data_IF_957661910776
#
_entry.id   IF_957661910776
#
_cell.length_a   1.000
_cell.length_b   1.000
_cell.length_c   1.000
_cell.angle_alpha   90.00
_cell.angle_beta   90.00
_cell.angle_gamma   90.00
#
_symmetry.space_group_name_H-M   'P 1'
#
loop_
_entity.id
_entity.type
_entity.pdbx_description
1 polymer ?
#
# COMPACT_ATOMS: atom_id res chain seq x y z
N UNK A 1 12.17 -1.48 7.12
CA UNK A 1 11.31 -1.06 8.70
C UNK A 1 10.04 -0.89 8.12
N UNK A 2 8.90 -1.10 9.09
CA UNK A 2 7.51 -1.26 8.81
C UNK A 2 7.12 0.23 9.18
N UNK A 3 6.38 0.81 8.56
CA UNK A 3 4.87 2.18 8.98
C UNK A 3 3.94 1.80 9.97
N UNK A 4 4.93 3.01 11.07
CA UNK A 4 3.51 3.27 12.13
C UNK A 4 2.86 4.29 11.69
N UNK A 5 1.83 4.36 12.05
CA UNK A 5 0.65 5.24 11.50
C UNK A 5 -0.32 4.79 12.18
N UNK A 6 -0.48 6.52 12.94
CA UNK A 6 -1.97 6.44 13.78
C UNK A 6 -3.34 5.89 13.10
N UNK A 7 -3.74 5.19 13.47
CA UNK A 7 -5.15 4.40 12.97
C UNK A 7 -6.09 4.37 14.47
N UNK A 8 -7.22 4.73 14.45
CA UNK A 8 -8.35 4.86 15.08
C UNK A 8 -9.36 3.67 14.58
N UNK A 9 -9.54 2.43 15.53
CA UNK A 9 -10.52 1.12 15.69
C UNK A 9 -12.01 1.94 16.09
N UNK A 10 -13.07 2.29 14.73
CA UNK A 10 -14.00 2.73 15.17
C UNK A 10 -15.38 1.44 15.48
N UNK A 11 -14.92 0.23 14.64
CA UNK A 11 -15.87 -0.85 14.98
C UNK A 11 -15.17 -1.92 15.40
N UNK A 12 -16.02 -3.46 15.28
CA UNK A 12 -14.66 -4.17 14.75
C UNK A 12 -15.96 -5.30 15.05
N UNK A 13 -16.06 -5.79 13.43
CA UNK A 13 -17.41 -6.90 13.32
C UNK A 13 -16.49 -8.33 13.28
N UNK A 14 -17.39 -9.38 14.23
CA UNK A 14 -16.65 -10.42 13.86
C UNK A 14 -17.25 -10.79 13.03
N UNK A 15 -16.69 -12.26 12.37
CA UNK A 15 -17.31 -13.08 11.59
C UNK A 15 -16.29 -14.48 11.49
N UNK A 16 -17.77 -14.96 11.81
CA UNK A 16 -17.11 -16.54 12.25
C UNK A 16 -17.82 -17.82 11.77
N UNK A 17 -17.48 -19.18 11.65
CA UNK A 17 -18.43 -20.63 10.81
C UNK A 17 -16.96 -21.59 10.48
N UNK A 18 -17.37 -22.64 10.09
CA UNK A 18 -16.93 -23.22 9.37
C UNK A 18 -16.31 -22.95 8.00
N UNK A 19 -15.13 -23.37 7.47
CA UNK A 19 -14.94 -23.11 5.91
C UNK A 19 -15.65 -24.39 5.21
N UNK A 20 -15.59 -24.24 4.32
CA UNK A 20 -16.28 -25.24 3.35
C UNK A 20 -15.62 -25.96 2.49
N UNK A 21 -14.27 -24.99 2.44
CA UNK A 21 -13.11 -26.18 2.00
C UNK A 21 -12.24 -26.26 3.11
N UNK A 22 -12.25 -26.39 3.77
CA UNK A 22 -11.08 -27.19 4.79
C UNK A 22 -11.60 -27.68 5.90
N UNK A 23 -13.24 -27.48 6.26
CA UNK A 23 -13.95 -27.93 7.33
C UNK A 23 -13.30 -27.34 8.95
N UNK A 24 -12.24 -26.09 8.41
CA UNK A 24 -11.69 -25.46 9.59
C UNK A 24 -12.11 -24.49 10.08
N UNK A 25 -12.57 -24.30 11.46
CA UNK A 25 -13.08 -22.86 11.82
C UNK A 25 -12.36 -21.85 11.58
N UNK A 26 -13.13 -20.77 11.20
CA UNK A 26 -12.64 -19.22 10.73
C UNK A 26 -13.24 -18.56 12.21
N UNK A 27 -12.83 -17.33 12.41
CA UNK A 27 -12.97 -16.22 13.01
C UNK A 27 -12.28 -15.44 12.73
N UNK A 28 -12.54 -14.19 11.57
CA UNK A 28 -11.86 -13.21 11.35
C UNK A 28 -12.48 -11.86 12.25
N UNK A 29 -11.62 -10.92 12.37
CA UNK A 29 -12.39 -9.77 13.29
C UNK A 29 -11.78 -8.77 11.92
N UNK A 30 -13.16 -7.72 11.40
CA UNK A 30 -12.85 -7.11 10.72
C UNK A 30 -12.74 -5.08 11.22
N UNK A 31 -12.40 -4.58 11.23
CA UNK A 31 -12.17 -3.51 12.10
C UNK A 31 -12.38 -2.56 11.09
N UNK A 32 -13.35 -1.49 11.14
CA UNK A 32 -13.64 -0.23 11.04
C UNK A 32 -12.45 1.04 11.31
N UNK A 33 -11.89 1.73 10.49
CA UNK A 33 -10.97 2.15 11.10
C UNK A 33 -10.71 3.52 10.20
N UNK A 34 -10.33 4.44 10.95
CA UNK A 34 -9.79 5.62 10.15
C UNK A 34 -7.72 5.55 10.18
N UNK A 35 -7.12 5.76 9.43
CA UNK A 35 -6.09 5.43 9.11
C UNK A 35 -5.40 7.03 8.93
N UNK A 36 -4.49 7.66 9.53
CA UNK A 36 -3.90 9.01 9.29
C UNK A 36 -2.65 8.78 8.83
N UNK A 37 -2.04 9.58 7.57
CA UNK A 37 -1.05 9.15 6.57
C UNK A 37 -0.18 10.11 6.54
N UNK A 38 0.85 10.58 6.72
CA UNK A 38 1.82 11.57 5.98
C UNK A 38 2.48 11.20 4.69
N UNK A 39 1.79 11.45 3.88
CA UNK A 39 2.01 11.54 2.33
C UNK A 39 2.93 12.32 1.40
N UNK A 40 3.76 12.82 1.11
CA UNK A 40 4.43 13.89 -0.15
C UNK A 40 3.20 15.05 -0.74
N UNK A 41 2.08 14.64 -0.37
CA UNK A 41 0.96 15.26 -0.73
C UNK A 41 0.69 16.09 0.46
N UNK A 42 0.30 15.84 1.50
CA UNK A 42 0.42 16.15 3.09
C UNK A 42 -0.26 15.23 4.16
N UNK A 43 -0.49 15.83 4.97
CA UNK A 43 -1.43 14.84 6.10
C UNK A 43 -2.60 14.16 5.35
N UNK A 44 -3.19 12.95 5.77
CA UNK A 44 -4.19 13.00 4.66
C UNK A 44 -4.61 11.61 5.43
N UNK A 45 -6.05 11.10 5.54
CA UNK A 45 -6.73 10.98 6.42
C UNK A 45 -8.18 9.89 5.68
N UNK A 46 -7.42 8.34 5.52
CA UNK A 46 -8.34 7.22 5.05
C UNK A 46 -8.99 6.23 5.27
N UNK A 47 -9.97 6.46 5.21
CA UNK A 47 -11.15 5.45 5.83
C UNK A 47 -11.51 3.89 5.46
N UNK A 48 -11.33 2.78 6.07
CA UNK A 48 -11.14 1.67 5.66
C UNK A 48 -11.46 0.65 6.78
N UNK A 49 -11.36 -0.59 5.62
CA UNK A 49 -11.72 -1.88 6.55
C UNK A 49 -10.63 -2.43 6.66
N UNK A 50 -9.99 -3.23 7.88
CA UNK A 50 -9.01 -4.24 7.92
C UNK A 50 -9.17 -5.47 8.04
N UNK A 51 -8.55 -6.53 8.09
CA UNK A 51 -8.75 -7.92 8.60
C UNK A 51 -7.73 -7.69 9.77
N UNK A 52 -7.95 -7.74 11.33
CA UNK A 52 -7.04 -8.16 12.40
C UNK A 52 -6.53 -9.35 12.90
N UNK A 53 -5.10 -9.23 12.28
CA UNK A 53 -4.52 -10.51 12.57
C UNK A 53 -5.18 -11.53 13.93
N UNK A 54 -4.47 -12.71 13.96
CA UNK A 54 -5.21 -13.33 15.27
C UNK A 54 -3.78 -12.53 16.66
N UNK A 55 -2.69 -12.22 16.36
CA UNK A 55 -2.11 -11.27 17.07
C UNK A 55 -2.44 -10.29 17.89
N UNK A 56 -3.28 -9.58 17.10
CA UNK A 56 -4.01 -8.21 17.66
C UNK A 56 -5.95 -7.95 17.10
N UNK A 57 -6.41 -9.10 17.39
CA UNK A 57 -7.52 -9.37 17.09
C UNK A 57 -8.99 -8.80 18.06
N UNK A 58 -7.92 -8.72 19.46
CA UNK A 58 -8.67 -8.40 20.79
C UNK A 58 -8.74 -7.30 20.61
N UNK A 59 -7.82 -6.26 19.82
CA UNK A 59 -8.02 -5.16 20.10
C UNK A 59 -9.34 -4.15 20.12
N UNK A 60 -9.86 -3.70 21.48
CA UNK A 60 -11.35 -2.75 20.86
C UNK A 60 -11.22 -1.64 19.93
N UNK A 61 -12.02 -1.28 20.23
CA UNK A 61 -12.68 0.82 19.92
C UNK A 61 -11.36 1.27 20.53
N UNK A 62 -10.70 2.57 20.11
CA UNK A 62 -9.90 3.43 20.37
C UNK A 62 -8.61 3.63 19.09
N UNK A 63 -7.84 4.28 19.89
CA UNK A 63 -6.51 5.02 18.74
C UNK A 63 -5.52 4.39 18.89
N UNK A 64 -4.73 3.83 18.25
CA UNK A 64 -3.37 3.38 18.05
C UNK A 64 -2.29 3.43 17.34
N UNK A 65 -1.20 2.97 17.62
CA UNK A 65 -0.38 3.69 16.61
C UNK A 65 0.12 1.71 16.15
N UNK A 66 -0.21 2.01 15.09
CA UNK A 66 -0.36 0.64 13.87
C UNK A 66 0.89 0.58 13.01
N UNK A 67 1.62 -1.22 13.02
CA UNK A 67 2.47 -1.10 12.90
C UNK A 67 2.17 -1.70 11.26
N UNK A 68 2.79 -1.46 9.81
CA UNK A 68 1.98 -1.95 8.87
C UNK A 68 3.00 -2.45 8.06
N UNK A 69 2.62 -3.73 7.27
CA UNK A 69 3.50 -4.11 6.39
C UNK A 69 2.56 -4.42 4.94
N UNK A 70 2.94 -5.03 3.86
CA UNK A 70 2.32 -5.17 2.98
C UNK A 70 2.20 -6.90 2.94
N UNK A 71 1.53 -7.69 2.11
CA UNK A 71 0.73 -9.51 2.31
C UNK A 71 0.57 -9.04 1.08
N UNK A 72 0.73 -10.85 0.66
CA UNK A 72 0.10 -11.00 -0.51
C UNK A 72 -1.28 -11.64 -0.34
N UNK A 73 -2.62 -11.11 -0.81
CA UNK A 73 -4.07 -11.95 -0.49
C UNK A 73 -4.30 -13.26 -1.44
N UNK A 74 -5.26 -13.55 -1.11
CA UNK A 74 -5.55 -15.37 -2.00
C UNK A 74 -5.63 -14.58 -3.63
N UNK A 75 -6.50 -13.79 -3.45
CA UNK A 75 -6.31 -13.36 -5.33
C UNK A 75 -5.04 -12.75 -5.55
N UNK A 76 -3.88 -12.63 -4.76
CA UNK A 76 -2.27 -12.35 -5.12
C UNK A 76 -2.05 -10.92 -5.44
N UNK A 77 -3.71 -10.06 -4.82
CA UNK A 77 -2.58 -8.36 -4.28
C UNK A 77 -2.06 -8.33 -3.57
N UNK A 78 -1.39 -7.10 -3.35
CA UNK A 78 -0.74 -6.32 -2.28
C UNK A 78 -1.87 -5.90 -1.02
N UNK A 79 -1.68 -6.47 -0.12
CA UNK A 79 -2.98 -6.20 1.02
C UNK A 79 -2.03 -5.75 2.26
N UNK A 80 -2.51 -4.61 2.79
CA UNK A 80 -2.04 -4.05 4.06
C UNK A 80 -2.17 -5.25 5.26
N UNK A 81 -1.34 -5.87 6.11
CA UNK A 81 -1.72 -6.23 6.96
C UNK A 81 -0.57 -5.52 8.17
N UNK A 82 -1.75 -5.72 9.68
CA UNK A 82 -1.22 -5.07 10.93
C UNK A 82 -0.08 -6.09 11.42
N UNK A 83 0.78 -5.97 11.92
CA UNK A 83 1.84 -6.69 12.81
C UNK A 83 2.22 -6.14 13.89
N UNK A 84 1.65 -4.94 14.48
CA UNK A 84 1.91 -4.48 16.04
C UNK A 84 0.58 -3.44 15.90
N UNK A 85 0.33 -3.63 17.23
CA UNK A 85 -0.97 -2.14 17.61
C UNK A 85 -0.62 -2.18 19.23
N UNK A 86 -0.32 -0.76 19.17
CA UNK A 86 -0.18 -0.08 20.19
C UNK A 86 -0.93 1.31 20.85
N UNK A 87 -1.45 1.25 21.61
CA UNK A 87 -3.05 2.38 22.52
C UNK A 87 -1.96 3.42 22.05
N UNK A 88 -2.32 4.20 21.47
CA UNK A 88 -1.99 5.75 21.08
C UNK A 88 -2.12 6.81 22.44
N UNK A 89 -1.06 7.17 22.73
CA UNK A 89 -1.03 7.96 23.93
C UNK A 89 0.11 9.47 23.98
N UNK A 90 0.16 10.21 25.53
CA UNK A 90 0.34 11.38 24.90
C UNK A 90 2.09 11.48 24.44
N UNK A 91 2.65 10.25 24.63
CA UNK A 91 3.94 10.20 24.09
C UNK A 91 3.90 9.18 22.74
N UNK A 92 3.14 8.87 21.89
CA UNK A 92 3.54 8.13 21.06
C UNK A 92 3.21 8.90 19.49
N UNK A 93 4.60 9.14 19.23
CA UNK A 93 4.86 10.24 17.74
C UNK A 93 4.34 9.33 16.81
N UNK A 94 3.42 9.05 15.67
CA UNK A 94 3.61 8.79 14.70
C UNK A 94 5.04 8.45 13.84
N UNK A 95 5.19 7.53 13.26
CA UNK A 95 6.92 7.86 12.23
C UNK A 95 6.63 8.46 11.00
N UNK A 96 7.95 9.06 10.37
CA UNK A 96 8.07 9.89 9.63
C UNK A 96 7.20 9.48 8.40
N UNK A 97 7.13 10.30 7.45
CA UNK A 97 6.22 10.29 6.06
C UNK A 97 6.84 8.69 5.42
N UNK A 98 5.57 8.24 4.89
CA UNK A 98 5.54 6.71 4.20
C UNK A 98 7.30 6.60 3.19
N UNK A 99 7.40 5.62 3.63
CA UNK A 99 8.72 4.96 3.67
C UNK A 99 8.68 4.57 1.83
N UNK A 100 9.63 5.38 1.11
CA UNK A 100 9.98 4.59 -0.37
C UNK A 100 10.37 3.50 -0.39
N UNK A 101 9.91 2.06 -0.94
CA UNK A 101 10.32 0.89 -0.62
C UNK A 101 10.91 0.50 -2.27
N UNK A 102 11.47 -0.72 -2.66
CA UNK A 102 12.13 -0.89 -3.46
C UNK A 102 10.61 -1.85 -4.00
N UNK A 103 10.64 -1.59 -5.59
CA UNK A 103 9.38 -2.30 -6.28
C UNK A 103 9.96 -2.26 -7.42
N UNK A 104 9.94 -3.99 -7.83
CA UNK A 104 10.48 -4.53 -9.00
C UNK A 104 9.33 -4.29 -10.13
N UNK A 105 9.00 -3.99 -10.64
CA UNK A 105 7.64 -4.44 -11.74
C UNK A 105 8.06 -5.48 -13.41
N UNK A 106 7.62 -6.26 -12.63
CA UNK A 106 7.96 -7.57 -13.85
C UNK A 106 6.95 -7.41 -14.93
N UNK A 107 6.02 -7.05 -14.66
CA UNK A 107 4.99 -7.29 -16.04
C UNK A 107 3.74 -5.94 -15.61
N UNK A 108 3.50 -5.44 -16.81
CA UNK A 108 1.92 -4.82 -16.53
C UNK A 108 0.62 -5.32 -17.32
N UNK A 109 -0.24 -5.35 -16.72
CA UNK A 109 -1.35 -6.10 -17.23
C UNK A 109 -3.05 -4.34 -17.54
N UNK A 110 -3.01 -4.28 -19.05
CA UNK A 110 -3.80 -3.35 -19.34
C UNK A 110 -5.37 -3.90 -19.52
N UNK A 111 -6.33 -3.36 -18.61
CA UNK A 111 -7.55 -3.96 -18.45
C UNK A 111 -8.81 -2.83 -19.29
N UNK A 112 -8.20 -2.24 -20.03
CA UNK A 112 -10.13 -1.75 -20.84
C UNK A 112 -10.91 -1.92 -21.19
N UNK A 113 -11.94 -0.38 -21.22
CA UNK A 113 -13.61 -1.07 -21.63
C UNK A 113 -14.39 0.07 -21.66
N UNK A 114 -15.75 0.02 -21.26
CA UNK A 114 -16.56 0.91 -21.40
C UNK A 114 -17.22 0.58 -19.98
N UNK A 115 -17.27 1.36 -18.78
CA UNK A 115 -18.24 0.74 -17.38
C UNK A 115 -19.78 0.85 -17.73
N UNK A 116 -20.05 -0.47 -17.82
CA UNK A 116 -21.66 -0.64 -17.22
C UNK A 116 -22.32 0.22 -16.74
N UNK A 117 -21.89 0.55 -15.82
CA UNK A 117 -22.54 1.51 -14.73
C UNK A 117 -22.57 3.09 -15.05
N UNK A 118 -21.38 3.52 -15.56
CA UNK A 118 -20.98 4.92 -15.64
C UNK A 118 -21.19 4.90 -17.45
N UNK A 119 -20.76 4.70 -18.33
CA UNK A 119 -20.71 4.61 -19.76
C UNK A 119 -19.47 5.12 -20.08
N UNK A 120 -18.45 4.83 -18.94
CA UNK A 120 -17.18 6.23 -19.00
C UNK A 120 -16.31 5.08 -19.83
N UNK A 121 -15.20 5.31 -20.67
CA UNK A 121 -14.32 4.39 -20.81
C UNK A 121 -13.36 4.23 -19.52
N UNK A 122 -12.93 2.86 -19.47
CA UNK A 122 -11.77 3.08 -18.10
C UNK A 122 -10.63 2.49 -19.16
N UNK A 123 -9.79 2.65 -18.62
CA UNK A 123 -8.12 2.02 -18.74
C UNK A 123 -7.10 1.58 -17.35
N UNK A 124 -7.72 0.47 -16.84
CA UNK A 124 -7.13 -0.08 -15.52
C UNK A 124 -5.55 -0.60 -15.90
N UNK A 125 -4.49 -0.09 -15.39
CA UNK A 125 -2.95 -0.92 -15.11
C UNK A 125 -3.07 -1.56 -14.34
N UNK A 126 -2.11 -3.00 -13.75
CA UNK A 126 -2.51 -3.59 -13.29
C UNK A 126 -0.61 -4.09 -13.17
N UNK A 127 0.04 -3.46 -12.62
CA UNK A 127 1.36 -3.96 -12.13
C UNK A 127 1.49 -5.49 -11.17
N UNK A 128 2.18 -6.23 -11.97
CA UNK A 128 2.45 -7.25 -11.54
C UNK A 128 4.09 -7.15 -10.83
N UNK A 129 4.45 -7.39 -9.53
CA UNK A 129 5.72 -6.68 -9.14
C UNK A 129 6.33 -7.44 -7.82
N UNK A 130 6.84 -7.06 -7.11
CA UNK A 130 8.32 -7.95 -6.10
C UNK A 130 8.26 -6.77 -5.60
N UNK A 131 7.62 -6.38 -4.48
CA UNK A 131 7.59 -5.69 -3.09
C UNK A 131 8.91 -5.66 -2.06
N UNK A 132 10.27 -5.41 -1.95
CA UNK A 132 10.91 -5.78 -0.99
C UNK A 132 11.03 -4.72 0.30
N UNK A 133 10.55 -5.37 1.47
CA UNK A 133 10.39 -4.79 2.54
C UNK A 133 11.24 -5.11 3.71
N UNK A 134 12.15 -3.89 4.12
CA UNK A 134 13.12 -4.31 4.87
C UNK A 134 11.83 -4.91 6.53
N UNK A 135 12.17 -6.00 7.02
CA UNK A 135 11.34 -6.45 8.30
C UNK A 135 12.62 -6.61 9.69
N UNK A 136 12.13 -6.43 10.77
CA UNK A 136 13.53 -6.61 11.56
C UNK A 136 14.46 -8.05 11.73
N UNK A 137 13.46 -9.03 10.95
CA UNK A 137 14.41 -10.76 10.69
C UNK A 137 15.28 -10.38 9.29
N UNK A 138 14.94 -9.29 8.34
CA UNK A 138 15.88 -9.24 7.54
C UNK A 138 14.69 -9.26 6.09
N UNK A 139 15.39 -8.79 4.72
CA UNK A 139 14.54 -8.16 3.77
C UNK A 139 13.78 -9.58 3.27
N UNK A 140 12.52 -8.93 3.23
CA UNK A 140 11.23 -9.65 2.91
C UNK A 140 11.06 -9.42 1.15
N UNK A 141 10.85 -10.50 0.25
CA UNK A 141 10.17 -9.99 -0.90
C UNK A 141 9.02 -10.54 -0.85
N UNK A 142 7.78 -10.01 -1.58
CA UNK A 142 6.59 -10.01 -1.65
C UNK A 142 6.15 -9.47 -3.20
N UNK A 143 5.53 -11.15 -3.32
CA UNK A 143 4.98 -10.98 -4.84
C UNK A 143 3.86 -10.72 -4.55
N UNK A 144 3.47 -9.88 -5.36
CA UNK A 144 1.56 -9.40 -5.79
C UNK A 144 1.16 -8.70 -6.78
N UNK A 145 0.36 -7.92 -6.99
CA UNK A 145 -0.49 -7.01 -8.28
C UNK A 145 -0.98 -5.78 -7.37
N UNK A 146 -0.75 -4.71 -7.98
CA UNK A 146 -1.00 -3.28 -7.43
C UNK A 146 -1.36 -2.20 -8.33
N UNK A 147 -2.51 -1.97 -8.25
CA UNK A 147 -3.22 -0.76 -9.46
C UNK A 147 -2.12 -0.08 -9.64
N UNK A 148 -1.42 0.55 -11.22
CA UNK A 148 -1.20 2.03 -11.03
C UNK A 148 -2.39 3.00 -11.65
N UNK A 149 -1.56 4.03 -10.60
CA UNK A 149 -2.16 5.40 -10.60
C UNK A 149 -1.98 6.05 -12.05
N UNK A 150 -2.75 7.07 -12.10
CA UNK A 150 -2.42 7.88 -13.57
C UNK A 150 -1.05 8.43 -13.59
N UNK A 151 -0.11 8.73 -12.53
CA UNK A 151 1.07 9.03 -12.90
C UNK A 151 1.99 7.74 -13.14
N UNK A 152 1.52 6.94 -12.97
CA UNK A 152 2.57 5.43 -13.15
C UNK A 152 1.87 4.79 -14.56
N UNK A 153 0.54 5.41 -14.89
CA UNK A 153 -0.03 4.32 -15.85
C UNK A 153 1.41 3.84 -17.28
N UNK A 154 2.44 4.98 -17.77
CA UNK A 154 3.44 4.21 -18.95
C UNK A 154 4.40 3.57 -18.05
N UNK A 155 4.17 3.88 -16.95
CA UNK A 155 5.48 2.89 -16.46
C UNK A 155 5.49 1.74 -16.97
N UNK A 156 6.74 0.70 -17.34
CA UNK A 156 7.29 -0.34 -17.73
C UNK A 156 7.79 -0.97 -16.75
N UNK A 157 8.33 -2.37 -17.49
CA UNK A 157 9.22 -3.69 -15.96
C UNK A 157 10.08 -2.52 -15.98
N UNK A 158 10.90 -2.99 -14.90
CA UNK A 158 11.76 -2.07 -14.11
C UNK A 158 11.98 -2.05 -12.64
N UNK A 159 13.05 -1.45 -12.44
CA UNK A 159 13.22 -1.73 -10.80
C UNK A 159 13.15 0.03 -10.28
N UNK A 160 12.16 -0.02 -9.11
CA UNK A 160 11.38 1.48 -8.98
C UNK A 160 11.47 1.71 -7.38
N UNK A 161 11.82 2.92 -6.99
CA UNK A 161 11.11 3.33 -5.53
C UNK A 161 10.01 3.73 -5.57
N UNK A 162 9.11 2.81 -4.64
CA UNK A 162 7.70 3.24 -4.70
C UNK A 162 7.28 4.04 -3.64
N UNK A 163 6.44 4.91 -3.19
CA UNK A 163 5.91 5.72 -1.93
C UNK A 163 4.34 4.79 -2.23
N UNK A 164 4.34 4.10 -1.12
CA UNK A 164 2.93 3.61 -0.83
C UNK A 164 2.25 4.05 -0.22
N UNK A 165 1.34 4.84 -0.25
CA UNK A 165 0.01 5.01 0.95
C UNK A 165 -0.95 4.02 0.77
N UNK A 166 -2.05 4.56 1.47
CA UNK A 166 -3.30 3.15 1.93
C UNK A 166 -4.49 4.49 1.46
N UNK A 167 -4.99 3.90 0.47
CA UNK A 167 -6.50 4.02 0.00
C UNK A 167 -7.13 3.07 0.16
N UNK A 168 -8.88 3.48 -0.10
CA UNK A 168 -9.76 2.96 0.38
C UNK A 168 -10.54 2.55 -1.17
N UNK A 169 -10.48 1.15 -1.07
CA UNK A 169 -10.59 0.41 -2.77
C UNK A 169 -12.56 0.90 -2.67
N UNK A 170 -13.11 0.24 -3.46
CA UNK A 170 -14.44 -0.18 -4.27
C UNK A 170 -15.34 -0.93 -2.76
N UNK A 171 -14.56 -1.48 -2.35
CA UNK A 171 -15.38 -2.47 -1.71
C UNK A 171 -15.34 -2.01 0.46
N UNK A 172 -14.42 -1.07 0.07
CA UNK A 172 -14.17 -0.09 1.08
C UNK A 172 -13.30 -0.59 2.00
N UNK A 173 -12.19 -1.78 1.57
CA UNK A 173 -11.19 -2.06 2.32
C UNK A 173 -9.75 -1.29 1.91
N UNK A 174 -9.00 -1.08 3.22
CA UNK A 174 -7.89 -0.44 2.89
C UNK A 174 -7.08 -1.15 2.28
N UNK A 175 -6.41 -0.21 1.18
CA UNK A 175 -5.55 -1.25 -0.02
C UNK A 175 -4.10 -0.71 0.00
N UNK A 176 -3.13 -0.80 -1.02
CA UNK A 176 -1.97 0.20 -0.58
C UNK A 176 -1.92 0.56 -2.02
N UNK A 177 -1.64 2.23 -2.23
CA UNK A 177 -2.05 2.36 -3.41
C UNK A 177 -0.63 3.38 -3.60
N UNK A 178 0.29 3.36 -4.97
CA UNK A 178 1.38 4.38 -5.50
C UNK A 178 0.70 5.37 -5.29
N UNK A 179 1.63 6.11 -4.76
CA UNK A 179 1.56 8.20 -4.86
C UNK A 179 2.74 8.36 -5.55
N UNK A 180 4.19 7.68 -5.57
CA UNK A 180 4.95 8.36 -6.01
C UNK A 180 5.70 6.82 -7.01
N UNK A 181 5.93 6.78 -7.56
CA UNK A 181 6.78 6.47 -8.13
C UNK A 181 8.34 6.85 -9.26
N UNK A 182 9.56 6.49 -8.50
CA UNK A 182 10.59 6.61 -9.27
C UNK A 182 11.71 5.64 -9.70
N UNK A 183 12.22 5.66 -10.93
CA UNK A 183 13.62 4.96 -11.59
C UNK A 183 14.31 4.37 -9.99
N UNK A 184 14.57 3.34 -10.45
CA UNK A 184 15.62 2.98 -9.43
C UNK A 184 16.87 2.68 -10.46
N UNK A 185 17.46 3.93 -10.48
CA UNK A 185 18.96 3.94 -11.12
C UNK A 185 19.77 3.50 -10.25
N UNK A 186 20.73 2.61 -10.09
CA UNK A 186 21.50 2.07 -9.80
C UNK A 186 23.17 3.03 -10.83
N UNK A 187 22.99 4.61 -10.71
CA UNK A 187 24.01 5.19 -10.85
C UNK A 187 24.77 6.02 -10.38
N UNK A 188 25.73 6.00 -9.80
CA UNK A 188 26.39 7.28 -8.89
C UNK A 188 26.36 8.44 -8.57
N UNK A 189 26.47 9.84 -8.42
CA UNK A 189 26.79 10.95 -7.93
C UNK A 189 25.36 11.93 -8.74
N UNK A 190 25.60 13.00 -7.92
CA UNK A 190 24.49 14.62 -8.81
C UNK A 190 25.24 14.90 -10.20
N UNK A 191 24.98 14.18 -11.13
CA UNK A 191 25.59 14.91 -12.07
C UNK A 191 24.46 16.28 -12.52
N UNK A 192 25.71 17.19 -12.35
CA UNK A 192 25.06 18.70 -12.83
C UNK A 192 23.68 18.44 -13.54
N UNK A 193 22.87 19.85 -13.72
CA UNK A 193 22.37 20.38 -14.56
C UNK A 193 22.74 20.46 -16.09
N UNK A 194 22.21 20.01 -17.10
CA UNK A 194 22.55 19.84 -18.15
C UNK A 194 22.16 21.42 -18.71
N UNK A 195 23.19 22.29 -18.70
CA UNK A 195 23.34 23.87 -18.73
C UNK A 195 23.03 23.61 -20.58
N UNK A 196 22.22 23.93 -20.72
CA UNK A 196 21.36 24.06 -22.63
C UNK A 196 22.36 24.24 -23.54
N UNK A 197 23.16 23.90 -24.22
CA UNK A 197 23.91 24.56 -25.23
C UNK A 197 22.60 24.48 -26.63
N UNK A 198 22.22 26.04 -27.06
CA UNK A 198 21.82 26.26 -27.67
C UNK A 198 23.15 26.36 -29.22
N UNK A 199 23.13 25.59 -29.96
CA UNK A 199 23.91 25.53 -31.73
C UNK A 199 23.22 26.93 -32.18
N UNK A 200 24.35 27.86 -32.71
CA UNK A 200 24.44 28.75 -34.33
C UNK A 200 24.87 29.57 -34.18
N UNK A 201 26.11 29.66 -34.41
CA UNK A 201 27.01 29.80 -35.87
C UNK A 201 26.52 30.64 -36.63
N UNK A 202 27.19 31.71 -37.69
CA UNK A 202 26.95 32.14 -38.51
C UNK A 202 26.29 34.07 -38.23
#
# INVERSE_FOLDING_TARGET
MSSKQKLTILDVTRREGISSKTGRHYDMRIAECVLWQNTSEGEDAVVGTITLPDAVKDAGKGEYLADFILTRSMEGQLVPRIVALQPYGDGTRPSAPVKKQKLTILSVVRREGISSKTGRPYDMRTAQCVLWQATPDGDRAVVGTVPLPEIAKETGKGEYFAEMAMAQSMDGALVPRIVALQPYVTNTRPTATPKAAAAAAV
#
